data_IF_748445883010
#
_entry.id   IF_748445883010
#
_cell.length_a   1.000
_cell.length_b   1.000
_cell.length_c   1.000
_cell.angle_alpha   90.00
_cell.angle_beta   90.00
_cell.angle_gamma   90.00
#
_symmetry.space_group_name_H-M   'P 1'
#
loop_
_entity.id
_entity.type
_entity.pdbx_description
1 polymer ?
#
# COMPACT_ATOMS: atom_id res chain seq x y z
N UNK A 1 -11.49 -11.50 12.44
CA UNK A 1 -11.97 -10.39 12.43
C UNK A 1 -12.41 -9.21 13.22
N UNK A 2 -11.84 -8.10 13.28
CA UNK A 2 -12.56 -6.96 14.62
C UNK A 2 -13.00 -5.93 13.33
N UNK A 3 -13.93 -5.76 14.10
CA UNK A 3 -15.01 -4.83 12.97
C UNK A 3 -14.63 -3.24 13.45
N UNK A 4 -14.14 -2.19 13.26
CA UNK A 4 -13.86 -0.93 13.81
C UNK A 4 -14.90 0.00 12.89
N UNK A 5 -15.52 1.27 13.92
CA UNK A 5 -16.43 1.70 13.30
C UNK A 5 -15.63 3.25 13.87
N UNK A 6 -16.07 4.57 13.09
CA UNK A 6 -15.69 5.77 14.00
C UNK A 6 -17.44 6.85 13.41
N UNK A 7 -17.54 7.51 14.63
CA UNK A 7 -18.63 8.20 14.56
C UNK A 7 -18.00 9.75 14.37
N UNK A 8 -19.48 10.05 13.33
CA UNK A 8 -20.64 9.89 12.97
C UNK A 8 -20.51 8.70 11.92
N UNK A 9 -21.53 7.72 11.65
CA UNK A 9 -21.19 6.66 10.68
C UNK A 9 -22.20 7.18 9.40
N UNK A 10 -21.77 8.14 8.20
CA UNK A 10 -22.10 8.59 7.53
C UNK A 10 -23.18 7.52 6.18
N UNK A 11 -22.01 6.46 6.04
CA UNK A 11 -21.82 5.54 4.96
C UNK A 11 -21.55 4.59 5.44
N UNK A 12 -21.99 3.33 4.93
CA UNK A 12 -21.71 1.77 4.82
C UNK A 12 -20.05 1.75 5.17
N UNK A 13 -19.27 2.54 4.62
CA UNK A 13 -17.64 2.30 5.00
C UNK A 13 -16.97 3.17 5.94
N UNK A 14 -17.79 3.88 6.80
CA UNK A 14 -17.59 4.04 8.35
C UNK A 14 -18.02 2.77 9.27
N UNK A 15 -17.85 1.17 8.92
CA UNK A 15 -17.93 0.42 9.76
C UNK A 15 -17.53 -0.80 8.96
N UNK A 16 -15.98 -1.43 9.16
CA UNK A 16 -15.20 -1.94 8.35
C UNK A 16 -14.73 -3.30 9.18
N UNK A 17 -14.20 -4.30 8.62
CA UNK A 17 -13.60 -5.24 8.93
C UNK A 17 -12.24 -4.94 9.07
N UNK A 18 -11.31 -5.99 9.80
CA UNK A 18 -9.90 -5.70 9.91
C UNK A 18 -9.43 -7.15 10.34
N UNK A 19 -8.14 -7.67 9.75
CA UNK A 19 -7.07 -8.62 10.55
C UNK A 19 -6.26 -8.16 11.69
N UNK A 20 -6.96 -8.16 12.89
CA UNK A 20 -6.20 -7.81 13.92
C UNK A 20 -4.58 -8.35 13.97
N UNK A 21 -3.46 -7.01 14.04
CA UNK A 21 -1.57 -7.44 14.39
C UNK A 21 -2.07 -6.76 15.45
N UNK A 22 -1.64 -7.48 16.80
CA UNK A 22 -0.73 -6.97 18.07
C UNK A 22 0.04 -6.22 18.31
N UNK A 23 -0.16 -4.82 19.08
CA UNK A 23 1.50 -4.15 18.69
C UNK A 23 1.12 -3.77 20.16
N UNK A 24 2.60 -3.59 20.82
CA UNK A 24 2.85 -2.26 21.92
C UNK A 24 2.39 -1.27 21.70
N UNK A 25 1.47 -0.76 22.90
CA UNK A 25 1.40 0.59 22.65
C UNK A 25 -0.23 0.47 22.86
N UNK A 26 -0.96 1.91 23.11
CA UNK A 26 -2.50 2.27 23.79
C UNK A 26 -3.27 2.69 22.75
N UNK A 27 -2.95 3.11 21.46
CA UNK A 27 -3.49 3.84 20.70
C UNK A 27 -3.90 2.68 19.23
N UNK A 28 -4.57 2.50 18.63
CA UNK A 28 -4.97 1.81 17.50
C UNK A 28 -4.16 2.05 16.16
N UNK A 29 -3.64 1.80 15.29
CA UNK A 29 -2.95 1.82 14.04
C UNK A 29 -4.21 1.41 13.26
N UNK A 30 -4.04 2.49 12.63
CA UNK A 30 -5.05 2.10 11.38
C UNK A 30 -4.12 2.09 9.98
N UNK A 31 -4.39 1.61 9.18
CA UNK A 31 -3.80 2.10 7.96
C UNK A 31 -4.30 3.34 6.91
N UNK A 32 -3.86 4.02 6.44
CA UNK A 32 -3.78 5.74 6.15
C UNK A 32 -5.00 5.82 5.19
N UNK A 33 -4.63 4.63 4.12
CA UNK A 33 -5.58 4.60 2.64
C UNK A 33 -7.21 3.99 3.56
N UNK A 34 -7.43 3.75 4.48
CA UNK A 34 -8.86 3.77 5.03
C UNK A 34 -9.18 4.55 5.56
N UNK A 35 -8.59 5.88 6.20
CA UNK A 35 -8.69 6.98 6.74
C UNK A 35 -9.83 7.65 5.76
N UNK A 36 -9.69 7.89 4.66
CA UNK A 36 -11.02 8.62 3.94
C UNK A 36 -11.99 7.94 3.78
N UNK A 37 -12.23 6.46 3.85
CA UNK A 37 -13.59 6.04 4.08
C UNK A 37 -14.45 6.08 5.35
N UNK A 38 -13.48 6.60 6.60
CA UNK A 38 -13.92 6.67 7.95
C UNK A 38 -14.31 7.86 8.22
N UNK A 39 -13.42 8.85 7.38
CA UNK A 39 -13.52 10.71 7.51
C UNK A 39 -12.37 10.91 8.28
N UNK A 40 -11.49 9.87 8.93
CA UNK A 40 -10.50 9.59 9.98
C UNK A 40 -9.45 10.39 9.93
N UNK A 41 -8.80 11.10 11.04
CA UNK A 41 -7.36 11.79 11.40
C UNK A 41 -6.97 11.11 12.36
N UNK A 42 -5.68 11.83 12.23
CA UNK A 42 -5.49 11.07 13.62
C UNK A 42 -4.83 12.53 14.67
N UNK A 43 -5.41 13.12 14.94
CA UNK A 43 -5.30 14.37 15.92
C UNK A 43 -6.10 14.03 17.24
N UNK A 44 -6.50 12.47 17.09
CA UNK A 44 -7.21 12.26 18.79
C UNK A 44 -8.59 11.53 18.58
N UNK A 45 -8.99 11.22 17.18
CA UNK A 45 -9.86 10.72 16.94
C UNK A 45 -9.89 9.05 17.67
N UNK A 46 -11.47 8.39 17.84
CA UNK A 46 -11.69 7.75 18.58
C UNK A 46 -12.44 6.62 17.39
N UNK A 47 -12.16 5.20 17.88
CA UNK A 47 -12.70 4.82 16.98
C UNK A 47 -13.40 3.62 18.35
N UNK A 48 -14.91 2.78 18.01
CA UNK A 48 -15.73 2.02 18.50
C UNK A 48 -14.68 0.38 18.32
N UNK A 49 -14.66 -0.83 18.59
CA UNK A 49 -13.93 -1.97 18.46
C UNK A 49 -15.03 -2.46 18.35
N UNK A 50 -15.72 -3.60 17.48
CA UNK A 50 -16.62 -4.52 17.83
C UNK A 50 -16.10 -6.28 17.28
N UNK A 51 -16.10 -7.14 18.07
CA UNK A 51 -15.74 -8.33 18.20
C UNK A 51 -17.16 -9.50 17.96
N UNK A 52 -17.04 -9.60 16.77
CA UNK A 52 -17.95 -10.59 16.02
C UNK A 52 -17.76 -12.39 17.12
N UNK A 53 -18.88 -12.68 17.81
CA UNK A 53 -18.70 -14.06 18.74
C UNK A 53 -19.34 -15.32 18.09
N UNK A 54 -20.11 -14.98 16.66
CA UNK A 54 -20.54 -16.09 16.74
C UNK A 54 -19.82 -16.31 15.16
N UNK A 55 -20.11 -17.87 14.36
CA UNK A 55 -19.41 -17.86 13.08
C UNK A 55 -19.84 -17.63 12.06
N UNK A 56 -21.10 -17.20 12.53
CA UNK A 56 -21.96 -16.62 10.92
C UNK A 56 -21.52 -15.24 11.25
N UNK A 57 -21.47 -14.23 12.27
CA UNK A 57 -21.34 -12.93 12.57
C UNK A 57 -19.44 -12.59 12.04
N UNK A 58 -18.42 -13.55 12.03
CA UNK A 58 -17.20 -14.02 12.15
C UNK A 58 -17.13 -13.70 10.28
N UNK A 59 -18.01 -14.72 9.51
CA UNK A 59 -18.15 -15.01 8.05
C UNK A 59 -18.84 -14.02 7.49
N UNK A 60 -19.51 -13.18 8.12
CA UNK A 60 -19.50 -11.95 6.93
C UNK A 60 -19.14 -11.21 7.18
N UNK A 61 -18.42 -11.20 8.38
CA UNK A 61 -17.29 -9.18 8.55
C UNK A 61 -16.70 -9.95 7.56
N UNK A 62 -15.92 -11.41 7.63
CA UNK A 62 -14.76 -11.75 6.37
C UNK A 62 -15.33 -11.48 4.93
N UNK A 63 -16.46 -11.60 4.49
CA UNK A 63 -17.35 -11.96 3.43
C UNK A 63 -17.51 -10.52 2.81
N UNK A 64 -18.45 -9.76 3.77
CA UNK A 64 -18.42 -8.56 3.11
C UNK A 64 -18.31 -6.76 3.74
N UNK A 65 -17.68 -7.13 4.99
CA UNK A 65 -16.83 -6.12 5.93
C UNK A 65 -15.50 -5.62 5.85
N UNK A 66 -15.37 -6.93 4.81
CA UNK A 66 -13.63 -6.38 5.24
C UNK A 66 -13.00 -5.26 4.19
N UNK A 67 -12.18 -4.36 4.62
CA UNK A 67 -11.51 -3.30 4.24
C UNK A 67 -10.96 -3.77 2.79
N UNK A 68 -10.69 -4.47 2.01
CA UNK A 68 -10.21 -5.13 1.21
C UNK A 68 -11.04 -5.74 0.02
N UNK A 69 -12.43 -6.06 0.48
CA UNK A 69 -13.17 -6.29 -0.40
C UNK A 69 -14.28 -4.99 -0.72
N UNK A 70 -14.20 -4.33 -0.01
CA UNK A 70 -14.79 -2.59 -0.08
C UNK A 70 -14.16 -1.19 -0.40
N UNK A 71 -13.49 -1.66 -1.64
CA UNK A 71 -11.87 -0.75 -2.14
C UNK A 71 -13.04 0.47 -3.37
N UNK A 72 -14.27 -0.06 -3.48
CA UNK A 72 -15.27 0.55 -4.65
C UNK A 72 -15.89 1.42 -3.74
N UNK A 73 -16.07 2.60 -4.05
CA UNK A 73 -17.80 3.16 -3.84
C UNK A 73 -19.30 2.59 -4.38
N UNK A 74 -20.14 1.98 -3.73
CA UNK A 74 -21.47 1.92 -3.78
C UNK A 74 -22.33 3.01 -4.66
N UNK A 75 -21.77 4.36 -4.75
CA UNK A 75 -22.15 5.11 -5.06
C UNK A 75 -21.92 6.03 -6.75
N UNK A 76 -21.09 5.46 -6.74
CA UNK A 76 -20.44 5.78 -8.13
C UNK A 76 -19.19 4.68 -9.00
N UNK A 77 -18.86 3.82 -8.49
CA UNK A 77 -18.04 2.84 -8.47
C UNK A 77 -16.52 2.82 -8.52
N UNK A 78 -16.00 4.24 -8.30
CA UNK A 78 -14.78 4.64 -8.36
C UNK A 78 -14.03 4.23 -7.05
N UNK A 79 -12.87 4.04 -6.91
CA UNK A 79 -12.17 3.62 -5.70
C UNK A 79 -11.83 4.69 -5.08
N UNK A 80 -12.71 4.56 -3.67
CA UNK A 80 -12.48 5.10 -2.32
C UNK A 80 -10.96 5.18 -1.70
N UNK A 81 -10.13 3.99 -1.88
CA UNK A 81 -8.69 3.71 -1.37
C UNK A 81 -7.92 3.90 -2.59
N UNK A 82 -7.43 5.53 -2.52
CA UNK A 82 -6.86 5.97 -3.10
C UNK A 82 -5.40 7.07 -2.24
N UNK A 83 -4.45 6.73 -2.55
CA UNK A 83 -3.56 7.71 -2.27
C UNK A 83 -4.06 9.19 -2.13
N UNK A 84 -3.87 10.27 -1.09
CA UNK A 84 -4.11 11.73 -0.99
C UNK A 84 -3.65 11.91 0.00
N UNK A 85 -3.46 13.35 -0.22
CA UNK A 85 -2.56 14.52 0.86
C UNK A 85 -0.96 14.09 0.52
N UNK A 86 -0.61 13.66 1.64
CA UNK A 86 0.45 13.54 2.09
C UNK A 86 1.14 12.49 1.82
N UNK A 87 0.55 11.26 0.84
CA UNK A 87 0.76 9.76 0.52
C UNK A 87 1.23 10.54 -0.98
N UNK A 88 0.42 11.51 -1.40
CA UNK A 88 0.77 11.84 -2.84
C UNK A 88 1.84 12.86 -2.82
N UNK A 89 1.92 13.33 -2.05
CA UNK A 89 3.31 14.11 -1.62
C UNK A 89 4.63 13.36 -1.76
N UNK A 90 4.44 12.13 -0.63
CA UNK A 90 5.48 11.31 -0.54
C UNK A 90 5.73 9.86 -1.93
N UNK A 91 4.72 10.43 -2.77
CA UNK A 91 4.96 9.27 -4.27
C UNK A 91 5.83 10.71 -5.34
N UNK A 92 5.49 11.68 -5.30
CA UNK A 92 5.83 12.67 -5.93
C UNK A 92 7.41 12.70 -5.47
N UNK A 93 7.79 12.78 -4.22
CA UNK A 93 8.93 13.18 -3.71
C UNK A 93 9.68 11.64 -4.23
N UNK A 94 9.28 10.42 -4.05
CA UNK A 94 10.12 8.81 -4.32
C UNK A 94 10.46 9.51 -6.25
N UNK A 95 9.29 9.75 -6.98
CA UNK A 95 9.62 10.28 -8.31
C UNK A 95 10.25 11.09 -9.04
N UNK A 96 10.61 11.58 -8.36
CA UNK A 96 11.29 13.11 -7.98
C UNK A 96 13.14 12.46 -9.82
N UNK A 97 13.26 13.44 -10.72
CA UNK A 97 14.45 12.90 -10.96
C UNK A 97 15.72 12.68 -10.33
N UNK A 98 16.95 12.31 -10.63
CA UNK A 98 18.14 12.43 -10.00
C UNK A 98 18.35 14.08 -10.17
N UNK A 99 18.81 14.13 -9.03
CA UNK A 99 19.38 16.03 -8.96
C UNK A 99 20.94 16.22 -9.66
N UNK A 100 21.29 14.99 -10.34
CA UNK A 100 22.56 15.26 -11.18
C UNK A 100 22.37 13.83 -11.92
N UNK A 101 22.66 14.62 -13.48
CA UNK A 101 22.40 13.54 -14.45
C UNK A 101 23.04 12.37 -15.19
N UNK A 102 24.62 12.47 -14.17
CA UNK A 102 25.39 12.13 -14.93
C UNK A 102 25.83 11.02 -14.47
N UNK A 103 25.86 10.48 -13.49
CA UNK A 103 26.94 8.96 -13.13
C UNK A 103 25.82 8.48 -12.61
N UNK A 104 25.98 7.14 -12.82
CA UNK A 104 25.45 5.76 -12.43
C UNK A 104 25.71 5.33 -11.56
N UNK A 105 25.08 5.47 -10.06
CA UNK A 105 25.65 4.93 -8.73
C UNK A 105 25.89 3.67 -8.44
N UNK A 106 24.64 2.39 -9.29
CA UNK A 106 25.28 1.25 -8.75
C UNK A 106 24.28 1.01 -9.95
N UNK A 107 24.74 -0.82 -10.13
CA UNK A 107 23.44 -1.52 -10.92
C UNK A 107 23.27 -3.19 -10.03
N UNK A 108 22.15 -3.38 -10.21
CA UNK A 108 21.33 -4.04 -9.11
C UNK A 108 20.61 -5.00 -10.29
N UNK A 109 20.69 -6.64 -9.77
CA UNK A 109 20.08 -7.49 -10.64
C UNK A 109 19.02 -7.39 -9.84
N UNK A 110 18.51 -7.60 -8.53
CA UNK A 110 17.13 -7.49 -7.73
C UNK A 110 17.05 -6.20 -7.02
N UNK A 111 15.66 -6.24 -7.17
CA UNK A 111 15.05 -5.07 -5.94
C UNK A 111 15.25 -5.37 -4.74
N UNK A 112 15.73 -6.38 -3.61
CA UNK A 112 16.03 -6.77 -2.54
C UNK A 112 17.32 -6.50 -2.40
N UNK A 113 18.19 -6.25 -3.68
CA UNK A 113 19.60 -5.74 -3.54
C UNK A 113 19.55 -3.77 -3.55
N UNK A 114 18.54 -2.97 -4.37
CA UNK A 114 18.07 -1.66 -3.92
C UNK A 114 17.51 -1.08 -2.56
N UNK A 115 16.80 -2.49 -2.06
CA UNK A 115 16.41 -2.45 -0.59
C UNK A 115 17.41 -2.21 0.77
N UNK A 116 18.88 -3.58 0.28
CA UNK A 116 20.13 -3.74 0.69
C UNK A 116 20.92 -2.56 0.73
N UNK A 117 20.90 -1.68 -0.18
CA UNK A 117 21.63 -0.67 -1.08
C UNK A 117 21.58 0.42 -0.11
N UNK A 118 19.91 0.86 0.03
CA UNK A 118 19.16 2.00 0.70
C UNK A 118 19.49 1.92 1.99
N UNK A 119 19.07 0.43 2.70
CA UNK A 119 19.29 0.27 3.96
C UNK A 119 20.60 0.44 4.32
N UNK A 120 21.56 0.30 3.79
CA UNK A 120 23.27 0.39 3.81
C UNK A 120 23.56 1.73 3.98
N UNK A 121 22.97 2.94 3.11
CA UNK A 121 23.10 4.05 2.57
C UNK A 121 24.11 4.28 1.66
N UNK A 122 24.49 2.78 0.66
CA UNK A 122 25.22 2.97 -0.26
C UNK A 122 24.72 4.03 -1.53
N UNK A 123 23.22 3.82 -1.51
CA UNK A 123 22.84 4.74 -2.82
C UNK A 123 21.37 5.81 -1.44
N UNK A 124 21.54 6.41 -2.27
CA UNK A 124 20.03 7.54 -2.05
C UNK A 124 18.64 7.23 -2.78
N UNK A 125 17.36 7.81 -2.80
CA UNK A 125 16.28 7.27 -2.99
C UNK A 125 16.28 7.71 -4.37
N UNK A 126 17.17 9.23 -4.43
CA UNK A 126 16.69 9.76 -6.04
C UNK A 126 18.38 9.30 -6.80
N UNK A 127 19.43 8.45 -6.49
CA UNK A 127 20.33 7.84 -7.02
C UNK A 127 19.69 7.19 -8.36
N UNK A 128 20.36 7.39 -9.13
CA UNK A 128 20.33 7.07 -10.77
C UNK A 128 21.25 5.67 -10.54
N UNK A 129 20.52 4.58 -10.59
CA UNK A 129 20.55 2.86 -11.10
C UNK A 129 20.45 2.80 -12.30
N UNK A 130 20.92 0.97 -12.53
CA UNK A 130 20.46 0.66 -13.44
C UNK A 130 19.95 -0.81 -12.67
N UNK A 131 18.59 -1.06 -12.95
CA UNK A 131 18.00 -2.79 -12.40
C UNK A 131 17.19 -3.28 -13.82
N UNK A 132 17.59 -4.61 -13.86
CA UNK A 132 16.40 -5.25 -14.14
C UNK A 132 15.07 -5.35 -14.15
N UNK A 133 13.74 -5.61 -14.32
CA UNK A 133 12.56 -5.16 -14.78
C UNK A 133 12.07 -6.53 -15.21
N UNK A 134 11.37 -7.09 -14.66
CA UNK A 134 10.28 -8.19 -15.71
C UNK A 134 9.11 -7.61 -16.10
N UNK A 135 9.04 -7.68 -17.26
CA UNK A 135 8.03 -6.99 -18.29
C UNK A 135 7.10 -8.44 -18.74
N UNK A 136 5.83 -8.24 -18.94
CA UNK A 136 5.46 -9.61 -19.56
C UNK A 136 4.80 -9.01 -20.84
N UNK A 137 5.35 -9.68 -21.60
CA UNK A 137 4.54 -9.30 -22.96
C UNK A 137 3.18 -9.54 -23.46
N UNK A 138 3.01 -8.92 -24.75
CA UNK A 138 1.21 -9.74 -24.76
C UNK A 138 1.07 -10.31 -24.68
N UNK A 139 1.57 -11.88 -25.22
CA UNK A 139 1.37 -12.99 -25.02
C UNK A 139 1.96 -13.93 -24.09
N UNK A 140 1.92 -13.12 -22.70
CA UNK A 140 2.66 -13.59 -21.38
C UNK A 140 3.48 -14.26 -21.28
N UNK A 141 4.63 -13.78 -21.73
CA UNK A 141 5.75 -14.14 -21.62
C UNK A 141 6.58 -13.42 -20.92
N UNK A 142 7.19 -14.13 -19.88
CA UNK A 142 8.32 -12.80 -19.19
C UNK A 142 9.62 -12.84 -19.82
N UNK A 143 10.10 -11.33 -19.93
CA UNK A 143 11.03 -10.86 -20.86
C UNK A 143 12.06 -10.14 -19.61
N UNK A 144 12.91 -10.03 -19.01
CA UNK A 144 14.21 -9.22 -18.40
C UNK A 144 14.47 -7.69 -19.08
N UNK A 145 13.96 -6.90 -18.72
CA UNK A 145 14.95 -5.65 -19.00
C UNK A 145 15.26 -4.83 -18.54
N UNK A 146 16.55 -3.95 -18.76
CA UNK A 146 17.25 -3.21 -17.73
C UNK A 146 16.78 -2.00 -18.33
N UNK A 147 16.38 -1.41 -17.14
CA UNK A 147 16.03 0.02 -16.94
C UNK A 147 16.88 1.03 -16.01
N UNK A 148 17.05 2.02 -16.82
CA UNK A 148 18.17 3.12 -15.90
C UNK A 148 16.44 4.25 -15.56
N UNK A 149 16.80 3.90 -13.99
CA UNK A 149 15.48 4.98 -13.31
C UNK A 149 16.49 5.47 -11.92
N UNK A 150 15.46 6.27 -11.04
CA UNK A 150 15.88 5.97 -9.95
C UNK A 150 15.49 5.45 -8.64
N UNK A 151 16.27 4.82 -7.62
CA UNK A 151 15.82 4.14 -6.16
C UNK A 151 14.64 4.17 -6.29
N UNK A 152 14.23 5.23 -5.95
CA UNK A 152 12.73 5.34 -5.57
C UNK A 152 11.58 5.04 -6.27
N UNK A 153 12.16 5.59 -7.79
CA UNK A 153 10.94 4.96 -9.05
C UNK A 153 11.18 3.14 -9.09
N UNK A 154 12.31 2.75 -9.02
CA UNK A 154 12.28 1.17 -8.53
C UNK A 154 11.38 0.54 -7.27
N UNK A 155 11.43 1.12 -6.04
CA UNK A 155 10.45 1.30 -4.86
C UNK A 155 9.45 1.06 -4.89
N UNK A 156 8.98 2.22 -6.35
CA UNK A 156 7.65 2.56 -6.24
C UNK A 156 6.73 1.46 -7.49
N UNK A 157 7.65 0.94 -8.09
CA UNK A 157 7.62 -0.32 -9.22
C UNK A 157 7.34 -1.53 -8.40
N UNK A 158 7.98 -1.84 -7.81
CA UNK A 158 7.98 -2.28 -6.78
C UNK A 158 6.51 -2.91 -5.84
N UNK A 159 6.31 -1.64 -4.75
CA UNK A 159 5.07 -1.54 -4.38
C UNK A 159 3.77 -1.97 -5.18
N UNK A 160 3.86 -1.53 -6.67
CA UNK A 160 2.50 -1.86 -7.82
C UNK A 160 2.60 -2.81 -7.93
N UNK A 161 3.90 -3.65 -8.77
CA UNK A 161 3.58 -4.73 -8.90
C UNK A 161 3.92 -6.31 -8.30
N UNK A 162 4.32 -5.82 -7.54
CA UNK A 162 4.17 -6.98 -5.67
C UNK A 162 2.84 -7.72 -6.11
N UNK A 163 3.22 -8.83 -5.79
CA UNK A 163 1.47 -9.93 -6.13
C UNK A 163 1.05 -10.09 -4.59
N UNK A 164 -0.48 -9.38 -4.76
CA UNK A 164 -1.20 -9.31 -3.83
C UNK A 164 -1.32 -10.68 -3.01
N UNK A 165 -1.19 -10.98 -1.53
CA UNK A 165 -1.72 -11.94 -1.16
C UNK A 165 -2.80 -12.75 -1.93
N UNK A 166 -3.70 -11.99 -2.24
CA UNK A 166 -4.72 -12.69 -3.24
C UNK A 166 -4.38 -13.69 -4.40
N UNK A 167 -3.04 -12.71 -5.26
CA UNK A 167 -2.56 -13.84 -5.89
C UNK A 167 -1.79 -14.87 -5.36
N UNK A 168 -1.27 -15.17 -4.49
CA UNK A 168 -0.69 -16.15 -4.04
C UNK A 168 -1.21 -17.49 -3.88
N UNK A 169 -2.96 -17.58 -3.68
CA UNK A 169 -3.56 -18.27 -3.19
C UNK A 169 -4.85 -18.48 -4.51
N UNK A 170 -4.03 -18.00 -5.43
CA UNK A 170 -4.53 -18.80 -6.81
C UNK A 170 -3.61 -20.24 -7.24
#
# INVERSE_FOLDING_TARGET
>A
PVILNRAPTLHRLGVQAFEPKLIEGDAIELHPLTCAAFNADFDGDQMAVHIPLSLEAQLEARVLMMSTNNILSPSNGKPIIVPSQDMILGIYYLSLPPYQEKNIEGYFVNDSEIEQALESGSIKIHSRIISRFETVDENGNVKFEKHTSTAGRFLFCLLYTSPSPRDIMR
#
